data_IF_401116691881
#
_entry.id   IF_401116691881
#
_cell.length_a   1.000
_cell.length_b   1.000
_cell.length_c   1.000
_cell.angle_alpha   90.00
_cell.angle_beta   90.00
_cell.angle_gamma   90.00
#
_symmetry.space_group_name_H-M   'P 1'
#
loop_
_entity.id
_entity.type
_entity.pdbx_description
1 polymer ?
#
# COMPACT_ATOMS: atom_id res chain seq x y z
N UNK A 1 10.40 -14.39 24.75
CA UNK A 1 10.34 -15.65 24.87
C UNK A 1 8.77 -16.47 23.82
N UNK A 2 7.70 -15.52 24.35
CA UNK A 2 6.03 -15.77 23.23
C UNK A 2 6.40 -15.09 22.62
N UNK A 3 6.32 -13.86 21.84
CA UNK A 3 6.42 -13.80 20.60
C UNK A 3 7.03 -14.89 19.55
N UNK A 4 7.95 -15.68 19.73
CA UNK A 4 8.71 -16.72 19.03
C UNK A 4 8.08 -18.05 18.27
N UNK A 5 7.08 -18.13 19.62
CA UNK A 5 5.77 -19.31 19.26
C UNK A 5 4.75 -19.65 18.52
N UNK A 6 4.92 -17.66 18.56
CA UNK A 6 3.40 -17.82 17.50
C UNK A 6 3.48 -17.91 15.83
N UNK A 7 4.86 -17.87 15.30
CA UNK A 7 4.78 -17.96 13.84
C UNK A 7 4.95 -19.77 13.26
N UNK A 8 4.96 -20.73 14.06
CA UNK A 8 5.63 -21.70 13.65
C UNK A 8 4.18 -23.13 13.15
N UNK A 9 2.91 -22.91 13.48
CA UNK A 9 1.63 -23.21 12.93
C UNK A 9 0.31 -23.07 13.04
N UNK A 10 0.00 -21.64 12.50
CA UNK A 10 -1.45 -21.51 12.46
C UNK A 10 -1.27 -20.93 11.19
N UNK A 11 -2.26 -21.57 10.01
CA UNK A 11 -2.43 -20.79 8.91
C UNK A 11 -3.86 -19.92 9.35
N UNK A 12 -3.31 -18.59 9.27
CA UNK A 12 -4.10 -17.52 9.55
C UNK A 12 -5.76 -17.94 9.53
N UNK A 13 -6.90 -18.23 10.10
CA UNK A 13 -8.02 -18.37 9.49
C UNK A 13 -8.32 -17.90 8.64
N UNK A 14 -9.36 -17.78 7.78
CA UNK A 14 -9.85 -17.39 6.23
C UNK A 14 -10.66 -15.96 7.16
N UNK A 15 -11.46 -16.11 7.85
CA UNK A 15 -12.09 -14.52 8.93
C UNK A 15 -11.45 -14.17 9.89
N UNK A 16 -10.22 -14.12 10.03
CA UNK A 16 -9.28 -13.20 10.84
C UNK A 16 -9.62 -11.78 10.98
N UNK A 17 -10.57 -11.18 12.12
CA UNK A 17 -10.59 -9.94 12.16
C UNK A 17 -10.02 -9.57 13.34
N UNK A 18 -9.16 -8.40 13.35
CA UNK A 18 -8.08 -7.87 14.54
C UNK A 18 -8.97 -6.92 15.47
N UNK A 19 -8.84 -7.17 16.29
CA UNK A 19 -9.20 -7.34 18.06
C UNK A 19 -10.05 -5.88 18.09
N UNK A 20 -9.89 -4.95 17.43
CA UNK A 20 -9.73 -3.38 17.47
C UNK A 20 -11.34 -3.42 16.93
N UNK A 21 -11.53 -4.22 15.85
CA UNK A 21 -12.79 -4.01 14.80
C UNK A 21 -13.66 -5.22 15.01
N UNK A 22 -13.47 -6.31 16.23
CA UNK A 22 -14.50 -6.97 16.49
C UNK A 22 -15.84 -6.17 17.21
N UNK A 23 -17.15 -6.83 17.02
CA UNK A 23 -18.43 -6.08 16.47
C UNK A 23 -19.16 -4.89 16.14
N UNK A 24 -17.96 -4.42 15.08
CA UNK A 24 -17.93 -3.22 14.04
C UNK A 24 -18.52 -4.24 12.82
N UNK A 25 -19.55 -3.59 12.15
CA UNK A 25 -20.35 -3.72 11.01
C UNK A 25 -19.68 -3.34 9.65
N UNK A 26 -19.01 -4.05 8.87
CA UNK A 26 -18.06 -2.85 8.27
C UNK A 26 -19.36 -2.12 7.25
N UNK A 27 -20.19 -2.56 6.57
CA UNK A 27 -21.60 -1.46 6.11
C UNK A 27 -21.94 -0.69 6.76
N UNK A 28 -22.02 -0.50 8.17
CA UNK A 28 -21.67 1.29 8.76
C UNK A 28 -21.08 1.64 9.32
N UNK A 29 -19.75 1.09 8.94
CA UNK A 29 -18.56 2.21 9.44
C UNK A 29 -18.54 3.64 8.51
N UNK A 30 -18.49 4.41 9.60
CA UNK A 30 -18.22 5.83 9.90
C UNK A 30 -16.55 6.57 9.44
N UNK A 31 -16.39 7.56 8.96
CA UNK A 31 -14.67 8.23 9.16
C UNK A 31 -14.85 8.28 10.23
N UNK A 32 -15.81 8.89 10.92
CA UNK A 32 -15.25 9.12 12.69
C UNK A 32 -14.40 7.89 13.56
N UNK A 33 -15.42 6.55 13.39
CA UNK A 33 -15.25 5.74 14.04
C UNK A 33 -13.78 5.33 13.24
N UNK A 34 -13.51 5.04 12.37
CA UNK A 34 -12.18 4.44 11.55
C UNK A 34 -11.01 5.52 12.10
N UNK A 35 -11.43 6.57 12.30
CA UNK A 35 -9.91 7.78 12.96
C UNK A 35 -9.77 7.65 14.33
N UNK A 36 -10.88 7.48 15.17
CA UNK A 36 -10.89 6.88 16.34
C UNK A 36 -10.13 5.45 16.52
N UNK A 37 -10.02 4.50 15.57
CA UNK A 37 -8.86 2.68 15.21
C UNK A 37 -8.08 3.21 15.19
N UNK A 38 -7.52 3.94 13.96
CA UNK A 38 -6.50 3.84 12.64
C UNK A 38 -6.21 5.20 12.69
N UNK A 39 -5.25 5.67 13.47
CA UNK A 39 -4.31 7.02 13.34
C UNK A 39 -3.83 7.09 12.29
N UNK A 40 -3.57 8.70 11.89
CA UNK A 40 -2.78 8.47 10.63
C UNK A 40 -1.51 8.13 10.52
N UNK A 41 -0.61 8.21 11.70
CA UNK A 41 0.78 7.55 11.90
C UNK A 41 0.69 5.49 11.81
N UNK A 42 -0.58 5.57 12.11
CA UNK A 42 -0.92 3.63 12.22
C UNK A 42 -1.05 3.53 10.41
N UNK A 43 -1.98 4.49 9.79
CA UNK A 43 -2.20 4.19 7.95
C UNK A 43 -0.58 4.67 7.44
N UNK A 44 0.15 5.60 7.65
CA UNK A 44 0.93 5.60 6.97
C UNK A 44 2.10 4.35 7.50
N UNK A 45 2.50 3.91 8.49
CA UNK A 45 3.50 2.51 9.11
C UNK A 45 2.94 1.15 7.75
N UNK A 46 1.41 1.50 8.10
CA UNK A 46 0.57 0.30 7.16
C UNK A 46 0.66 0.38 5.58
N UNK A 47 1.31 1.74 5.22
CA UNK A 47 0.98 2.13 3.58
C UNK A 47 2.67 1.72 3.25
N UNK A 48 3.66 2.13 3.88
CA UNK A 48 4.76 1.45 3.95
C UNK A 48 4.93 0.09 4.11
N UNK A 49 4.06 -0.66 4.70
CA UNK A 49 4.68 -2.48 4.85
C UNK A 49 3.38 -2.68 3.04
N UNK A 50 2.40 -2.63 3.04
CA UNK A 50 1.76 -3.14 2.66
C UNK A 50 1.27 -1.98 0.91
N UNK A 51 1.66 -1.03 1.05
CA UNK A 51 1.33 0.08 -0.23
C UNK A 51 1.97 0.28 -1.49
N UNK A 52 1.55 0.49 -2.35
CA UNK A 52 1.93 0.77 -3.94
C UNK A 52 2.13 1.39 -4.69
N UNK A 53 2.52 2.20 -4.58
CA UNK A 53 2.32 3.79 -5.43
C UNK A 53 3.09 3.32 -7.13
N UNK A 54 2.45 3.24 -7.95
CA UNK A 54 2.67 2.97 -9.52
C UNK A 54 2.20 3.81 -10.66
N UNK A 55 2.89 3.38 -11.48
CA UNK A 55 1.63 4.23 -12.64
C UNK A 55 1.12 3.32 -13.67
N UNK A 56 0.21 3.24 -13.92
CA UNK A 56 -0.35 1.77 -14.87
C UNK A 56 -0.98 2.29 -16.31
N UNK A 57 -0.42 1.88 -17.70
CA UNK A 57 -1.32 1.96 -19.02
C UNK A 57 -2.50 1.62 -18.71
N UNK A 58 -3.64 2.60 -19.48
CA UNK A 58 -4.78 2.68 -19.29
C UNK A 58 -5.63 1.97 -20.70
N UNK A 59 -4.46 2.61 -21.80
CA UNK A 59 -5.29 2.36 -22.88
C UNK A 59 -3.23 2.93 -23.59
N UNK A 60 -3.50 2.67 -25.60
CA UNK A 60 -2.57 3.24 -26.16
C UNK A 60 -1.75 4.46 -25.65
N UNK A 61 -2.71 5.59 -25.18
CA UNK A 61 -1.61 6.70 -24.62
C UNK A 61 -2.32 7.38 -23.83
N UNK A 62 -2.67 6.13 -22.72
CA UNK A 62 -3.32 6.94 -21.61
C UNK A 62 -2.30 6.10 -20.13
N UNK A 63 -1.93 6.66 -19.52
CA UNK A 63 -1.13 6.08 -18.65
C UNK A 63 -1.92 6.84 -16.88
N UNK A 64 -2.15 6.21 -15.65
CA UNK A 64 -2.87 6.65 -14.61
C UNK A 64 -2.14 6.22 -13.36
N UNK A 65 -2.24 7.64 -12.64
CA UNK A 65 -1.34 6.98 -11.20
C UNK A 65 -2.40 6.16 -10.47
N UNK A 66 -1.67 5.21 -9.84
CA UNK A 66 -2.58 4.03 -8.91
C UNK A 66 -1.90 4.22 -7.41
N UNK A 67 -2.73 3.94 -6.72
CA UNK A 67 -1.87 3.20 -5.28
C UNK A 67 -3.03 2.53 -4.90
N UNK A 68 -2.13 1.17 -4.10
CA UNK A 68 -2.98 0.20 -3.92
C UNK A 68 -2.72 -0.15 -2.69
N UNK A 69 -3.33 -0.56 -2.17
CA UNK A 69 -3.27 -1.83 -0.62
C UNK A 69 -3.60 -2.99 -0.75
N UNK A 70 -2.80 -4.24 -0.59
CA UNK A 70 -3.58 -5.38 -0.69
C UNK A 70 -3.47 -5.98 0.72
N UNK A 71 -4.69 -6.89 0.86
CA UNK A 71 -4.62 -7.61 2.42
C UNK A 71 -5.32 -9.22 1.45
N UNK A 72 -4.97 -10.18 2.55
CA UNK A 72 -5.58 -11.33 2.09
C UNK A 72 -6.65 -11.48 3.47
N UNK A 73 -6.58 -11.38 4.60
CA UNK A 73 -7.17 -11.05 5.71
C UNK A 73 -8.20 -9.35 5.82
N UNK A 74 -8.68 -9.30 6.83
CA UNK A 74 -9.02 -7.82 7.05
C UNK A 74 -9.91 -7.19 6.25
N UNK A 75 -10.05 -7.29 5.63
CA UNK A 75 -10.99 -6.57 4.84
C UNK A 75 -11.62 -5.34 6.08
N UNK A 76 -12.01 -5.33 6.49
CA UNK A 76 -11.98 -4.51 7.32
C UNK A 76 -11.76 -3.01 7.12
N UNK A 77 -10.04 -3.40 7.65
CA UNK A 77 -8.83 -2.61 7.16
C UNK A 77 -8.97 -1.84 5.87
N UNK A 78 -9.03 -2.38 5.17
CA UNK A 78 -9.29 -2.11 3.92
C UNK A 78 -10.13 -0.77 3.43
N UNK A 79 -11.76 -1.06 4.09
CA UNK A 79 -12.78 -0.77 3.91
C UNK A 79 -12.59 0.68 4.91
N UNK A 80 -12.27 0.37 5.90
CA UNK A 80 -11.42 2.03 6.43
C UNK A 80 -10.44 3.03 5.81
N UNK A 81 -9.84 2.32 5.55
CA UNK A 81 -8.68 3.08 4.76
C UNK A 81 -9.35 3.83 3.56
N UNK A 82 -10.52 2.55 2.62
CA UNK A 82 -11.24 3.09 1.52
C UNK A 82 -11.76 4.65 1.91
N UNK A 83 -12.48 4.67 3.22
CA UNK A 83 -13.45 6.12 3.61
C UNK A 83 -12.33 6.60 3.66
N UNK A 84 -11.38 6.80 4.76
CA UNK A 84 -10.34 7.99 4.31
C UNK A 84 -9.63 8.59 3.58
N UNK A 85 -9.52 7.90 2.65
CA UNK A 85 -8.65 8.25 1.20
C UNK A 85 -9.79 8.31 -0.37
N UNK A 86 -10.70 7.72 -0.10
CA UNK A 86 -11.71 8.21 -1.61
C UNK A 86 -11.71 6.79 -2.12
N UNK A 87 -11.34 5.48 -1.91
CA UNK A 87 -10.63 4.43 -2.33
C UNK A 87 -11.65 3.12 -2.64
N UNK A 88 -11.48 2.78 -3.73
CA UNK A 88 -12.26 1.43 -3.91
C UNK A 88 -11.61 0.11 -3.51
N UNK A 89 -12.39 -0.66 -2.31
CA UNK A 89 -12.15 -2.00 -1.96
C UNK A 89 -12.95 -2.96 -3.61
N UNK A 90 -12.19 -3.74 -3.40
CA UNK A 90 -12.02 -5.05 -4.56
C UNK A 90 -12.07 -6.54 -4.03
N UNK A 91 -12.84 -7.14 -4.16
CA UNK A 91 -12.49 -8.78 -3.72
C UNK A 91 -11.69 -9.43 -5.25
N UNK A 92 -10.63 -9.84 -4.74
CA UNK A 92 -9.76 -10.83 -6.37
C UNK A 92 -9.98 -12.46 -5.64
N UNK A 93 -10.94 -13.17 -5.26
CA UNK A 93 -10.84 -14.27 -4.89
C UNK A 93 -10.37 -14.60 -3.52
N UNK A 94 -9.15 -15.10 -3.44
CA UNK A 94 -8.48 -15.10 -2.31
C UNK A 94 -7.90 -13.77 -1.75
N UNK A 95 -7.78 -12.77 -1.68
CA UNK A 95 -7.44 -11.33 -1.15
C UNK A 95 -8.30 -10.00 -1.78
N UNK A 96 -8.25 -8.88 -0.90
CA UNK A 96 -8.74 -7.90 -1.01
C UNK A 96 -7.69 -6.73 -1.48
N UNK A 97 -8.39 -5.63 -2.49
CA UNK A 97 -7.49 -5.13 -2.63
C UNK A 97 -8.31 -3.76 -2.64
N UNK A 98 -7.89 -2.60 -2.09
CA UNK A 98 -8.16 -1.24 -2.21
C UNK A 98 -7.22 -0.22 -2.81
N UNK A 99 -7.76 0.31 -3.95
CA UNK A 99 -7.11 0.77 -4.83
C UNK A 99 -7.97 2.28 -5.44
N UNK A 100 -7.01 3.01 -5.81
CA UNK A 100 -7.40 4.86 -6.37
C UNK A 100 -7.84 4.53 -7.25
N UNK A 101 -9.44 4.72 -7.88
CA UNK A 101 -10.12 4.77 -9.28
C UNK A 101 -10.67 6.11 -10.07
N UNK A 102 -9.96 7.35 -9.21
CA UNK A 102 -10.35 8.34 -10.00
C UNK A 102 -9.04 9.33 -9.51
N UNK A 103 -9.26 10.52 -10.46
CA UNK A 103 -8.12 11.78 -10.01
C UNK A 103 -7.76 12.63 -8.92
N UNK A 104 -9.48 12.40 -8.19
CA UNK A 104 -10.01 12.73 -6.89
C UNK A 104 -9.44 12.22 -5.70
N UNK A 105 -9.23 10.89 -5.97
CA UNK A 105 -9.03 9.95 -5.19
C UNK A 105 -7.18 10.09 -4.97
N UNK A 106 -6.39 10.22 -6.06
CA UNK A 106 -4.95 10.02 -6.01
C UNK A 106 -4.71 11.16 -5.46
N UNK A 107 -5.57 12.76 -5.75
CA UNK A 107 -5.09 14.22 -5.07
C UNK A 107 -5.23 13.70 -3.45
N UNK A 108 -6.24 12.95 -3.43
CA UNK A 108 -6.69 13.03 -1.51
C UNK A 108 -5.55 12.21 -0.82
N UNK A 109 -5.25 10.94 -1.94
CA UNK A 109 -3.66 10.02 -1.04
C UNK A 109 -2.67 10.82 -0.96
N UNK A 110 -2.47 11.91 -1.97
CA UNK A 110 -1.07 13.24 -2.15
C UNK A 110 -1.07 13.37 -0.85
N UNK A 111 -2.32 14.32 -0.87
CA UNK A 111 -2.55 15.30 0.59
C UNK A 111 -2.16 14.24 1.69
N UNK A 112 -2.61 13.14 2.19
CA UNK A 112 -2.91 12.59 3.08
C UNK A 112 -1.65 12.26 3.71
N UNK A 113 -1.07 11.65 2.88
CA UNK A 113 0.48 11.47 2.49
C UNK A 113 1.80 12.34 2.81
N UNK A 114 1.44 13.95 2.42
CA UNK A 114 2.05 15.13 2.67
C UNK A 114 3.61 15.01 3.71
N UNK A 115 4.55 14.84 3.44
CA UNK A 115 5.44 15.21 4.46
C UNK A 115 5.31 13.97 5.40
N UNK A 116 4.70 12.27 5.14
CA UNK A 116 4.44 11.60 6.51
C UNK A 116 5.57 10.33 5.77
N UNK A 117 5.33 9.96 4.43
CA UNK A 117 6.10 8.66 4.16
C UNK A 117 7.32 8.79 4.07
N UNK A 118 8.18 8.46 5.03
CA UNK A 118 9.69 8.61 4.79
C UNK A 118 10.70 7.54 5.42
N UNK A 119 10.02 6.16 5.38
CA UNK A 119 10.28 4.89 5.22
C UNK A 119 10.68 4.36 3.58
N UNK A 120 10.84 2.95 3.23
CA UNK A 120 11.40 2.37 2.33
C UNK A 120 10.71 2.80 1.08
N UNK A 121 9.57 2.91 1.11
CA UNK A 121 8.53 3.95 -0.24
C UNK A 121 8.83 5.13 -0.53
N UNK A 122 9.43 6.51 0.24
CA UNK A 122 9.63 7.34 0.40
C UNK A 122 10.22 7.90 -1.01
N UNK A 123 10.18 7.76 -1.56
CA UNK A 123 11.35 7.79 -2.56
C UNK A 123 10.44 7.14 -4.05
N UNK A 124 9.59 6.02 -3.55
CA UNK A 124 8.85 5.78 -4.76
C UNK A 124 7.37 6.60 -4.74
N UNK A 125 6.81 7.11 -3.55
CA UNK A 125 6.24 8.34 -3.55
C UNK A 125 6.23 9.57 -3.47
N UNK A 126 7.66 10.05 -3.27
CA UNK A 126 7.61 11.37 -3.94
C UNK A 126 7.91 11.76 -5.32
N UNK A 127 8.58 10.26 -5.94
CA UNK A 127 8.36 10.19 -7.48
C UNK A 127 6.99 10.22 -8.15
N UNK A 128 6.19 9.36 -7.41
CA UNK A 128 4.70 9.31 -7.67
C UNK A 128 4.05 10.77 -7.91
N UNK A 129 3.52 11.18 -6.09
CA UNK A 129 3.45 12.50 -6.25
C UNK A 129 3.35 13.89 -6.99
N UNK A 130 4.93 13.66 -6.89
CA UNK A 130 5.01 15.06 -8.16
C UNK A 130 4.83 14.49 -9.62
N UNK A 131 5.41 13.44 -10.26
CA UNK A 131 4.71 13.41 -11.33
C UNK A 131 3.06 13.42 -11.64
N UNK A 132 1.85 13.64 -10.59
CA UNK A 132 0.88 13.65 -10.68
C UNK A 132 0.61 15.04 -11.87
N UNK A 133 1.64 16.02 -11.71
CA UNK A 133 1.27 17.68 -12.07
C UNK A 133 1.40 17.43 -13.61
N UNK A 134 1.85 16.19 -13.79
CA UNK A 134 2.45 15.87 -15.39
C UNK A 134 1.02 14.98 -15.93
N UNK A 135 0.35 14.45 -14.98
CA UNK A 135 -0.79 13.84 -15.94
C UNK A 135 -1.52 13.81 -16.89
N UNK A 136 -1.41 14.78 -17.50
CA UNK A 136 -1.96 15.01 -18.91
C UNK A 136 -0.61 14.61 -20.11
N UNK A 137 0.50 14.82 -19.64
CA UNK A 137 1.67 14.13 -20.24
C UNK A 137 2.12 12.45 -20.77
N UNK A 138 1.17 12.02 -21.71
CA UNK A 138 1.64 10.68 -21.73
C UNK A 138 2.84 10.22 -21.82
N UNK A 139 3.84 11.01 -22.94
CA UNK A 139 5.23 10.67 -23.38
C UNK A 139 6.24 10.58 -21.56
N UNK A 140 6.10 12.09 -20.88
CA UNK A 140 6.93 11.88 -19.69
C UNK A 140 6.29 10.89 -18.32
N UNK A 141 4.93 10.80 -18.44
CA UNK A 141 4.71 9.20 -17.28
C UNK A 141 5.16 8.34 -18.16
N UNK A 142 5.14 7.77 -19.16
CA UNK A 142 6.44 6.79 -19.83
C UNK A 142 7.10 6.90 -19.23
N UNK A 143 8.19 8.08 -19.37
CA UNK A 143 9.77 7.60 -18.57
C UNK A 143 9.92 7.63 -17.18
N UNK A 144 8.62 8.28 -16.18
CA UNK A 144 8.79 8.19 -15.18
C UNK A 144 8.39 6.50 -14.55
N UNK A 145 7.07 6.48 -15.05
CA UNK A 145 7.07 4.81 -15.00
C UNK A 145 8.12 3.84 -14.68
N UNK A 146 9.02 4.10 -16.09
CA UNK A 146 10.61 3.26 -16.01
C UNK A 146 11.45 3.54 -15.14
N UNK A 147 11.15 5.21 -15.23
CA UNK A 147 12.31 5.20 -13.59
C UNK A 147 12.06 4.37 -12.19
N UNK A 148 10.50 4.44 -12.02
CA UNK A 148 9.98 3.48 -10.56
C UNK A 148 10.01 2.36 -11.29
N UNK A 149 9.83 1.63 -12.13
CA UNK A 149 10.19 0.37 -12.64
C UNK A 149 11.89 -0.07 -12.21
N UNK A 150 12.63 0.66 -12.97
CA UNK A 150 13.79 0.44 -12.25
C UNK A 150 14.34 0.94 -11.07
N UNK A 151 13.82 1.34 -9.83
CA UNK A 151 14.37 1.84 -8.82
C UNK A 151 13.56 0.48 -7.25
N UNK A 152 12.27 -0.22 -8.50
CA UNK A 152 11.98 -1.52 -7.79
C UNK A 152 12.42 -2.32 -7.61
N UNK A 153 13.34 -2.56 -8.99
CA UNK A 153 13.95 -4.11 -9.45
C UNK A 153 15.29 -3.42 -8.90
N UNK A 154 16.00 -2.62 -8.52
CA UNK A 154 17.16 -2.19 -8.22
C UNK A 154 17.25 -2.43 -6.34
N UNK A 155 16.22 -1.78 -5.77
CA UNK A 155 16.17 -2.39 -4.13
C UNK A 155 15.41 -3.44 -4.14
N UNK A 156 15.14 -4.37 -4.75
CA UNK A 156 14.22 -6.02 -4.54
C UNK A 156 16.24 -6.40 -4.84
N UNK A 157 16.80 -6.41 -5.85
CA UNK A 157 18.14 -7.13 -6.03
C UNK A 157 19.22 -6.38 -4.38
N UNK A 158 19.29 -5.05 -4.22
CA UNK A 158 20.02 -5.18 -3.15
C UNK A 158 19.74 -6.05 -2.19
N UNK A 159 18.56 -5.72 -1.71
CA UNK A 159 17.93 -6.41 -0.35
C UNK A 159 18.03 -7.92 -0.57
N UNK A 160 17.95 -8.46 -1.38
CA UNK A 160 18.23 -9.67 -1.35
C UNK A 160 19.72 -10.37 -1.20
N UNK A 161 20.51 -9.50 -1.77
CA UNK A 161 21.88 -9.43 -2.08
C UNK A 161 22.81 -9.27 -0.22
N UNK A 162 21.84 -7.83 0.23
CA UNK A 162 21.90 -8.08 1.49
C UNK A 162 21.63 -9.66 2.45
N UNK A 163 20.60 -9.82 2.11
CA UNK A 163 19.82 -11.31 3.07
C UNK A 163 20.68 -12.09 2.52
N UNK A 164 21.35 -12.67 1.48
CA UNK A 164 22.35 -13.61 0.66
C UNK A 164 23.79 -13.26 2.05
N UNK A 165 24.19 -12.54 2.14
CA UNK A 165 25.34 -11.70 3.04
C UNK A 165 25.19 -11.96 4.39
N UNK A 166 24.48 -12.19 4.58
CA UNK A 166 23.50 -12.02 6.27
C UNK A 166 23.91 -13.70 6.61
N UNK A 167 23.07 -14.83 5.66
CA UNK A 167 22.98 -15.97 6.09
C UNK A 167 23.96 -16.38 5.42
N UNK A 168 25.32 -16.27 4.96
CA UNK A 168 26.50 -16.53 4.48
C UNK A 168 27.10 -16.55 5.89
N UNK A 169 27.66 -15.06 6.45
CA UNK A 169 27.92 -14.92 8.23
C UNK A 169 27.09 -15.84 9.14
N UNK A 170 26.52 -16.14 8.91
CA UNK A 170 25.55 -16.92 9.94
C UNK A 170 25.79 -18.70 9.84
N UNK A 171 26.41 -19.25 8.94
CA UNK A 171 26.80 -20.63 8.60
C UNK A 171 28.61 -21.13 8.79
N UNK A 172 29.21 -19.94 9.32
CA UNK A 172 30.52 -19.61 9.79
C UNK A 172 30.69 -19.54 11.56
#
# INVERSE_FOLDING_TARGET
EKLLVYNKSKKTPTNYISFVWKGINEEFLSVDQVQSIMSKYWVVGFTEAEGSFYLTKKGPFRISHCFEITQKNDKIVLKGISLLLDMKVMSKGTYFTCITTTQASVNKVIYYFFHTIKGMKSLEYRIWSRSFRKKNSFEELVKIQKIMNNIRNKISIDYINLLCKHIIKMKV
#
